data_IF_140377494866
#
_entry.id   IF_140377494866
#
_cell.length_a   1.000
_cell.length_b   1.000
_cell.length_c   1.000
_cell.angle_alpha   90.00
_cell.angle_beta   90.00
_cell.angle_gamma   90.00
#
_symmetry.space_group_name_H-M   'P 1'
#
loop_
_entity.id
_entity.type
_entity.pdbx_description
1 polymer ?
#
# COMPACT_ATOMS: atom_id res chain seq x y z
N UNK A 1 11.82 -20.65 -8.01
CA UNK A 1 10.75 -20.38 -7.34
C UNK A 1 10.81 -19.32 -5.95
N UNK A 2 10.46 -18.48 -5.99
CA UNK A 2 10.38 -17.35 -4.94
C UNK A 2 9.31 -17.98 -4.42
N UNK A 3 9.34 -17.80 -2.72
CA UNK A 3 8.41 -18.67 -1.80
C UNK A 3 7.44 -17.64 -1.72
N UNK A 4 6.00 -18.31 -2.04
CA UNK A 4 4.83 -18.06 -1.14
C UNK A 4 4.87 -18.29 0.06
N UNK A 5 4.39 -16.94 0.78
CA UNK A 5 4.29 -16.63 2.16
C UNK A 5 2.84 -17.15 2.64
N UNK A 6 2.73 -18.44 2.99
CA UNK A 6 1.15 -18.39 4.02
C UNK A 6 0.31 -17.87 4.28
N UNK A 7 -1.16 -18.24 3.56
CA UNK A 7 -2.41 -16.87 4.22
C UNK A 7 -2.21 -17.82 5.77
N UNK A 8 -3.26 -17.34 6.53
CA UNK A 8 -4.25 -16.98 6.82
C UNK A 8 -5.03 -16.05 7.74
N UNK A 9 -6.63 -15.83 7.59
CA UNK A 9 -7.22 -14.65 7.67
C UNK A 9 -7.43 -13.53 6.84
N UNK A 10 -8.07 -13.81 5.45
CA UNK A 10 -9.30 -12.87 5.08
C UNK A 10 -9.72 -12.10 6.23
N UNK A 11 -9.78 -10.43 5.86
CA UNK A 11 -10.07 -9.59 6.90
C UNK A 11 -9.59 -8.44 5.41
N UNK A 12 -10.22 -8.02 4.60
CA UNK A 12 -9.71 -6.79 3.89
C UNK A 12 -9.59 -7.25 1.95
N UNK A 13 -10.49 -7.18 1.58
CA UNK A 13 -10.61 -7.39 -0.26
C UNK A 13 -9.20 -6.25 -0.59
N UNK A 14 -8.26 -6.71 -1.08
CA UNK A 14 -6.88 -6.15 -1.59
C UNK A 14 -5.64 -7.01 -1.52
N UNK A 15 -5.94 -7.27 -2.95
CA UNK A 15 -4.58 -8.04 -3.56
C UNK A 15 -3.92 -6.26 -3.71
N UNK A 16 -2.61 -6.70 -3.56
CA UNK A 16 -1.82 -5.68 -3.85
C UNK A 16 -1.83 -5.80 -5.80
N UNK A 17 -2.34 -4.45 -6.48
CA UNK A 17 -3.32 -4.39 -7.90
C UNK A 17 -2.67 -2.98 -8.44
N UNK A 18 -2.65 -2.86 -9.72
CA UNK A 18 -1.94 -1.55 -10.25
C UNK A 18 -3.43 -0.53 -9.77
N UNK A 19 -3.49 0.60 -9.75
CA UNK A 19 -4.61 1.49 -9.66
C UNK A 19 -3.94 2.87 -10.38
N UNK A 20 -5.24 3.70 -11.44
CA UNK A 20 -4.78 4.50 -11.86
C UNK A 20 -4.97 5.74 -10.76
N UNK A 21 -3.59 6.78 -10.86
CA UNK A 21 -3.60 7.96 -10.11
C UNK A 21 -4.72 8.63 -9.84
N UNK A 22 -5.75 8.76 -10.79
CA UNK A 22 -6.80 9.37 -10.98
C UNK A 22 -8.17 8.77 -10.08
N UNK A 23 -7.86 7.42 -10.04
CA UNK A 23 -9.13 6.90 -9.58
C UNK A 23 -9.75 7.59 -8.16
N UNK A 24 -10.68 7.25 -7.89
CA UNK A 24 -11.73 7.79 -7.17
C UNK A 24 -11.07 6.99 -5.55
N UNK A 25 -10.63 5.94 -5.68
CA UNK A 25 -10.02 5.51 -4.58
C UNK A 25 -8.24 5.75 -3.79
N UNK A 26 -8.22 6.58 -4.80
CA UNK A 26 -6.81 7.52 -4.31
C UNK A 26 -7.20 8.54 -3.60
N UNK A 27 -6.58 8.49 -2.58
CA UNK A 27 -6.12 9.91 -1.22
C UNK A 27 -5.89 10.88 -1.88
N UNK A 28 -6.76 12.37 -1.92
CA UNK A 28 -6.39 13.29 -2.47
C UNK A 28 -4.85 13.48 -2.25
N UNK A 29 -4.63 13.81 -1.10
CA UNK A 29 -2.62 13.59 -0.64
C UNK A 29 -2.02 13.01 -1.14
N UNK A 30 -2.13 11.71 -1.24
CA UNK A 30 -1.83 10.75 -1.98
C UNK A 30 -1.19 11.06 -3.73
N UNK A 31 -2.66 11.35 -4.45
CA UNK A 31 -2.28 12.02 -5.91
C UNK A 31 -2.09 13.12 -6.17
N UNK A 32 -1.60 14.33 -5.36
CA UNK A 32 -1.19 15.29 -5.16
C UNK A 32 0.76 13.99 -5.52
N UNK A 33 1.04 13.89 -4.31
CA UNK A 33 1.92 13.63 -4.14
C UNK A 33 2.76 12.93 -4.97
N UNK A 34 1.41 11.85 -5.76
CA UNK A 34 2.50 11.07 -7.29
C UNK A 34 2.45 12.10 -8.29
N UNK A 35 1.51 12.89 -8.34
CA UNK A 35 1.39 13.55 -9.61
C UNK A 35 2.45 14.49 -9.45
N UNK A 36 2.86 14.72 -8.66
CA UNK A 36 4.56 15.46 -8.38
C UNK A 36 5.78 15.36 -9.14
N UNK A 37 5.40 13.87 -9.00
CA UNK A 37 6.79 13.34 -9.27
C UNK A 37 6.54 12.22 -10.59
N UNK A 38 5.25 11.70 -10.74
CA UNK A 38 5.28 11.06 -11.52
C UNK A 38 5.37 11.05 -13.22
N UNK A 39 6.56 10.13 -13.75
CA UNK A 39 6.92 10.40 -15.06
C UNK A 39 5.61 9.13 -15.92
N UNK A 40 5.71 9.68 -17.22
CA UNK A 40 4.91 8.86 -18.43
C UNK A 40 5.62 7.64 -18.23
N UNK A 41 4.79 6.56 -17.81
CA UNK A 41 5.48 5.02 -17.40
C UNK A 41 5.13 4.33 -16.49
N UNK A 42 5.53 5.58 -15.30
CA UNK A 42 5.43 4.88 -14.00
C UNK A 42 3.75 4.63 -13.74
N UNK A 43 4.12 3.39 -12.43
CA UNK A 43 2.69 2.99 -12.31
C UNK A 43 2.34 3.13 -10.84
N UNK A 44 0.99 3.79 -10.22
CA UNK A 44 0.80 3.39 -8.88
C UNK A 44 0.24 2.02 -8.50
N UNK A 45 0.70 1.57 -7.46
CA UNK A 45 0.34 0.47 -7.03
C UNK A 45 -0.51 0.53 -5.49
N UNK A 46 -1.39 -0.19 -5.55
CA UNK A 46 -2.23 -0.46 -3.99
C UNK A 46 -1.88 -1.77 -3.24
N UNK A 47 -1.34 -1.39 -2.09
CA UNK A 47 -0.71 -2.61 -1.63
C UNK A 47 -1.23 -2.14 -0.16
N UNK A 48 -2.54 -2.69 -0.18
CA UNK A 48 -3.19 -2.85 1.32
C UNK A 48 -2.48 -3.45 2.59
N UNK A 49 -1.30 -3.49 3.38
CA UNK A 49 -0.79 -4.27 4.42
C UNK A 49 -1.58 -4.27 5.50
N UNK A 50 -1.55 -5.37 6.58
CA UNK A 50 -1.63 -5.16 7.91
C UNK A 50 -0.55 -4.61 8.66
N UNK A 51 -1.21 -3.49 9.06
CA UNK A 51 -0.18 -2.43 10.39
C UNK A 51 0.40 -3.52 11.14
N UNK A 52 1.79 -3.08 11.16
CA UNK A 52 2.45 -4.07 12.52
C UNK A 52 1.17 -3.54 13.76
N UNK A 53 1.72 -4.20 14.87
CA UNK A 53 0.41 -3.68 16.12
C UNK A 53 1.43 -2.50 16.57
N UNK A 54 0.59 -1.37 16.13
CA UNK A 54 0.91 0.09 16.81
C UNK A 54 0.53 0.23 18.59
N UNK A 55 1.55 0.06 19.64
CA UNK A 55 1.80 0.38 21.16
C UNK A 55 2.07 -0.92 21.91
N UNK A 56 2.73 -0.61 23.15
CA UNK A 56 3.09 -1.76 24.19
C UNK A 56 2.18 -2.74 24.09
N UNK A 57 0.99 -2.64 23.81
CA UNK A 57 0.23 -4.36 23.97
C UNK A 57 0.29 -4.56 22.63
N UNK A 58 0.65 -4.22 21.41
CA UNK A 58 1.19 -4.80 19.98
C UNK A 58 2.39 -6.02 20.23
N UNK A 59 3.00 -5.90 21.30
CA UNK A 59 4.04 -7.16 22.08
C UNK A 59 3.40 -8.10 22.35
N UNK A 60 1.91 -8.21 22.57
CA UNK A 60 0.93 -9.03 22.93
C UNK A 60 0.21 -9.44 22.11
N UNK A 61 0.10 -9.45 20.60
CA UNK A 61 -0.59 -9.75 19.68
C UNK A 61 -2.00 -9.04 19.90
N UNK A 62 -2.33 -8.21 21.17
CA UNK A 62 -3.59 -7.64 21.39
C UNK A 62 -4.04 -6.10 20.81
N UNK A 63 -4.61 -5.62 19.94
CA UNK A 63 -5.22 -4.44 19.80
C UNK A 63 -5.52 -3.97 18.27
N UNK A 64 -6.84 -3.29 18.18
CA UNK A 64 -7.24 -2.93 16.84
C UNK A 64 -5.82 -2.92 16.02
N UNK A 65 -5.91 -4.15 14.62
CA UNK A 65 -5.30 -4.17 13.59
C UNK A 65 -5.72 -3.37 12.14
N UNK A 66 -5.41 -2.06 12.71
CA UNK A 66 -6.09 -0.99 11.28
C UNK A 66 -5.34 -1.69 10.18
N UNK A 67 -5.73 -1.76 9.23
CA UNK A 67 -5.73 -1.94 7.36
C UNK A 67 -5.22 -0.99 6.94
N UNK A 68 -3.56 -0.08 6.40
CA UNK A 68 -2.88 0.35 6.40
C UNK A 68 -3.07 0.16 4.80
N UNK A 69 -3.75 1.46 3.74
CA UNK A 69 -3.32 0.90 2.48
C UNK A 69 -1.95 1.82 2.27
N UNK A 70 -0.93 1.11 1.64
CA UNK A 70 0.03 1.68 1.71
C UNK A 70 0.12 1.83 -0.05
N UNK A 71 0.47 3.23 -0.71
CA UNK A 71 0.96 3.63 -2.16
C UNK A 71 1.74 3.40 -2.77
N UNK A 72 2.23 2.30 -3.67
CA UNK A 72 3.64 2.74 -4.27
C UNK A 72 3.49 2.70 -5.53
N UNK A 73 4.40 3.78 -5.84
CA UNK A 73 5.02 4.38 -6.93
C UNK A 73 6.07 3.48 -7.33
N UNK A 74 5.65 2.86 -8.65
CA UNK A 74 6.50 2.13 -9.41
C UNK A 74 7.17 3.19 -10.60
N UNK A 75 8.35 2.73 -11.09
CA UNK A 75 9.06 3.13 -12.44
C UNK A 75 8.41 1.97 -13.52
N UNK A 76 8.94 1.95 -14.84
CA UNK A 76 8.49 1.49 -15.79
C UNK A 76 9.06 -0.36 -15.80
N UNK A 77 10.23 -0.24 -15.31
CA UNK A 77 11.01 -1.43 -15.12
C UNK A 77 10.33 -1.93 -13.72
N UNK A 78 9.22 -1.90 -12.91
CA UNK A 78 9.22 -1.97 -11.74
C UNK A 78 9.60 -1.95 -10.41
N UNK A 79 10.62 -0.91 -10.73
CA UNK A 79 11.13 -0.57 -8.95
C UNK A 79 10.53 0.35 -8.23
N UNK A 80 10.55 -0.02 -7.00
CA UNK A 80 9.68 0.80 -5.95
C UNK A 80 10.24 2.71 -6.43
N UNK A 81 10.39 3.80 -6.58
CA UNK A 81 10.40 5.04 -7.23
C UNK A 81 10.01 5.52 -5.14
N UNK A 82 8.82 5.23 -5.13
CA UNK A 82 8.28 6.09 -3.52
C UNK A 82 7.19 5.30 -3.15
N UNK A 83 6.70 5.39 -1.94
CA UNK A 83 5.34 4.58 -1.15
C UNK A 83 5.00 5.92 -0.17
N UNK A 84 3.88 6.00 -0.19
CA UNK A 84 2.74 6.89 0.31
C UNK A 84 2.14 6.01 1.25
N UNK A 85 1.58 6.77 2.44
CA UNK A 85 1.00 6.29 3.25
C UNK A 85 -0.78 7.36 3.71
N UNK A 86 -1.85 7.19 4.46
CA UNK A 86 -2.23 8.06 4.77
C UNK A 86 -2.18 8.09 5.97
N UNK A 87 -1.69 9.45 6.80
CA UNK A 87 -1.50 9.59 8.10
C UNK A 87 -3.15 9.61 9.08
#
# INVERSE_FOLDING_TARGET
>A
MPPHPDTPNNSGNGEDRPVDVHAPEVPASVRQAVLAIVQPGDQLWRCPRRSAPRGALGILGLGPRSVVIEWWLLDAQGALIEAFWEQ
#
